data_IF_503014848075
#
_entry.id   IF_503014848075
#
_cell.length_a   1.000
_cell.length_b   1.000
_cell.length_c   1.000
_cell.angle_alpha   90.00
_cell.angle_beta   90.00
_cell.angle_gamma   90.00
#
_symmetry.space_group_name_H-M   'P 1'
#
loop_
_entity.id
_entity.type
_entity.pdbx_description
1 polymer ?
#
# COMPACT_ATOMS: atom_id res chain seq x y z
N UNK A 1 2.32 20.75 7.30
CA UNK A 1 3.61 19.80 7.46
C UNK A 1 3.20 18.82 6.64
N UNK A 2 3.84 18.49 5.23
CA UNK A 2 3.68 17.94 4.33
C UNK A 2 4.72 16.51 4.70
N UNK A 3 3.33 15.46 4.90
CA UNK A 3 3.94 14.44 5.56
C UNK A 3 4.39 13.22 4.28
N UNK A 4 5.36 13.30 3.73
CA UNK A 4 6.16 12.89 3.00
C UNK A 4 6.07 11.48 3.16
N UNK A 5 4.84 10.53 2.33
CA UNK A 5 5.27 9.33 2.28
C UNK A 5 5.76 9.14 0.99
N UNK A 6 6.47 7.50 0.60
CA UNK A 6 6.73 7.31 -0.68
C UNK A 6 6.61 5.92 -1.03
N UNK A 7 5.62 5.79 -2.24
CA UNK A 7 5.38 4.63 -3.02
C UNK A 7 5.98 4.49 -4.06
N UNK A 8 6.56 2.52 -3.56
CA UNK A 8 6.70 1.63 -4.31
C UNK A 8 5.99 2.06 -5.95
N UNK A 9 6.51 1.18 -6.58
CA UNK A 9 5.87 1.19 -8.23
C UNK A 9 4.38 0.45 -8.13
N UNK A 10 4.78 -0.57 -7.43
CA UNK A 10 4.05 -1.73 -7.49
C UNK A 10 2.80 -1.15 -6.18
N UNK A 11 2.83 -0.43 -5.32
CA UNK A 11 2.16 0.41 -3.94
C UNK A 11 1.31 1.39 -5.14
N UNK A 12 1.98 2.26 -6.20
CA UNK A 12 1.07 3.06 -6.76
C UNK A 12 0.25 2.32 -7.93
N UNK A 13 0.34 1.60 -8.41
CA UNK A 13 -0.64 0.66 -9.10
C UNK A 13 -1.54 -0.03 -8.56
N UNK A 14 -1.06 -0.30 -7.24
CA UNK A 14 -2.25 -0.83 -6.45
C UNK A 14 -3.50 0.14 -5.93
N UNK A 15 -2.73 1.04 -5.67
CA UNK A 15 -3.76 2.20 -4.97
C UNK A 15 -4.17 2.69 -6.32
N UNK A 16 -4.07 2.73 -7.61
CA UNK A 16 -4.67 3.25 -8.61
C UNK A 16 -5.52 2.47 -9.22
N UNK A 17 -5.75 0.62 -9.13
CA UNK A 17 -6.62 0.10 -9.17
C UNK A 17 -7.61 0.52 -8.21
N UNK A 18 -7.43 0.80 -6.65
CA UNK A 18 -8.40 1.00 -5.80
C UNK A 18 -9.25 2.05 -6.12
N UNK A 19 -8.98 3.16 -6.16
CA UNK A 19 -9.29 4.57 -7.21
C UNK A 19 -10.17 3.94 -8.04
N UNK A 20 -10.19 3.24 -8.89
CA UNK A 20 -10.97 2.74 -9.85
C UNK A 20 -12.19 1.98 -9.71
N UNK A 21 -11.90 0.87 -8.84
CA UNK A 21 -12.55 0.11 -8.52
C UNK A 21 -13.27 -0.08 -6.97
N UNK A 22 -13.19 0.67 -6.39
CA UNK A 22 -13.60 0.86 -4.96
C UNK A 22 -13.09 2.44 -4.15
N UNK A 23 -13.91 3.20 -4.56
CA UNK A 23 -13.79 5.09 -3.35
C UNK A 23 -13.81 4.58 -1.95
N UNK A 24 -14.16 3.30 -1.39
CA UNK A 24 -14.56 2.89 -0.12
C UNK A 24 -13.20 2.82 0.20
N UNK A 25 -12.60 1.75 -0.09
CA UNK A 25 -11.56 0.89 0.07
C UNK A 25 -10.11 2.39 0.12
N UNK A 26 -10.30 2.61 -1.08
CA UNK A 26 -9.46 4.37 -1.30
C UNK A 26 -9.37 4.57 -0.23
N UNK A 27 -10.52 5.35 0.13
CA UNK A 27 -10.62 6.20 1.22
C UNK A 27 -10.03 5.14 2.47
N UNK A 28 -10.55 4.18 2.70
CA UNK A 28 -9.77 3.40 3.94
C UNK A 28 -8.09 3.23 3.75
N UNK A 29 -7.45 3.19 2.94
CA UNK A 29 -6.33 3.17 2.83
C UNK A 29 -5.57 4.10 2.97
N UNK A 30 -6.38 5.75 2.58
CA UNK A 30 -6.03 6.53 3.25
C UNK A 30 -5.63 7.10 5.11
N UNK A 31 -6.93 6.34 4.84
CA UNK A 31 -6.91 6.27 6.44
C UNK A 31 -5.59 5.51 7.89
N UNK A 32 -5.59 4.74 6.95
CA UNK A 32 -4.45 3.51 7.45
C UNK A 32 -3.02 4.54 7.26
N UNK A 33 -2.88 5.18 5.56
CA UNK A 33 -1.59 5.29 5.62
C UNK A 33 -1.66 6.85 6.87
N UNK A 34 -2.42 7.45 6.70
CA UNK A 34 -2.53 8.49 8.41
C UNK A 34 -1.96 8.12 9.20
N UNK A 35 -2.67 7.15 9.70
CA UNK A 35 -2.74 6.21 11.20
C UNK A 35 -1.44 5.88 11.13
N UNK A 36 -1.07 5.70 10.27
CA UNK A 36 0.67 4.89 10.32
C UNK A 36 1.68 6.12 10.05
N UNK A 37 1.65 6.92 9.93
CA UNK A 37 1.96 8.18 9.88
C UNK A 37 2.29 8.50 11.51
N UNK A 38 1.59 8.52 11.85
CA UNK A 38 1.12 8.97 13.69
C UNK A 38 2.12 7.67 14.47
N UNK A 39 1.26 6.57 14.09
CA UNK A 39 1.70 5.60 15.17
C UNK A 39 1.70 4.29 14.25
N UNK A 40 3.28 4.39 13.77
CA UNK A 40 3.08 3.07 12.80
C UNK A 40 3.41 1.96 13.36
N UNK A 41 3.47 1.40 14.44
CA UNK A 41 3.54 0.22 15.01
C UNK A 41 2.02 -0.43 15.71
N UNK A 42 1.32 0.67 16.00
CA UNK A 42 0.10 0.47 16.80
C UNK A 42 -1.32 1.03 15.78
N UNK A 43 -2.58 1.18 16.34
CA UNK A 43 -4.08 1.57 15.92
C UNK A 43 -4.91 1.16 14.77
N UNK A 44 -5.27 1.70 13.96
CA UNK A 44 -6.30 1.33 12.86
C UNK A 44 -5.83 -0.05 11.99
N UNK A 45 -6.54 -0.59 11.98
CA UNK A 45 -6.05 -1.74 11.18
C UNK A 45 -5.12 -3.09 11.53
N UNK A 46 -5.14 -3.57 12.59
CA UNK A 46 -4.34 -4.11 13.48
C UNK A 46 -3.01 -4.27 12.88
N UNK A 47 -2.06 -3.41 13.37
CA UNK A 47 -0.41 -3.22 12.58
C UNK A 47 0.35 -4.85 13.35
N UNK A 48 0.74 -5.53 12.05
CA UNK A 48 1.47 -7.18 12.22
C UNK A 48 2.92 -6.33 11.75
N UNK A 49 3.69 -6.49 12.74
CA UNK A 49 5.28 -6.97 12.10
C UNK A 49 5.73 -8.33 11.25
N UNK A 50 6.19 -7.89 10.35
CA UNK A 50 6.11 -9.36 9.53
C UNK A 50 8.14 -9.87 9.59
N UNK A 51 7.80 -11.21 9.39
CA UNK A 51 8.82 -11.88 10.12
C UNK A 51 10.06 -12.21 8.72
N UNK A 52 11.14 -12.61 8.82
CA UNK A 52 11.73 -13.77 7.60
C UNK A 52 12.21 -12.74 6.74
N UNK A 53 12.03 -13.10 5.21
CA UNK A 53 12.75 -12.28 4.38
C UNK A 53 11.80 -10.95 4.48
N UNK A 54 10.67 -10.65 5.26
CA UNK A 54 9.68 -9.57 5.08
C UNK A 54 10.16 -8.61 6.98
N UNK A 55 11.30 -9.00 7.13
CA UNK A 55 12.21 -8.12 8.01
C UNK A 55 11.84 -7.01 8.18
N UNK A 56 11.68 -6.01 9.22
CA UNK A 56 11.52 -4.90 9.30
C UNK A 56 9.87 -4.28 8.30
N UNK A 57 9.30 -4.87 7.74
CA UNK A 57 8.17 -4.34 7.00
C UNK A 57 6.72 -4.71 8.45
N UNK A 58 5.79 -3.50 7.76
CA UNK A 58 4.54 -4.10 8.94
C UNK A 58 3.69 -4.15 7.92
N UNK A 59 2.34 -4.75 8.21
CA UNK A 59 0.84 -5.13 7.76
C UNK A 59 0.35 -4.48 8.45
N UNK A 60 -0.99 -4.03 7.72
CA UNK A 60 -2.08 -3.76 8.33
C UNK A 60 -3.78 -4.14 7.57
N UNK A 61 -4.56 -4.81 8.28
CA UNK A 61 -5.29 -5.02 7.44
C UNK A 61 -6.26 -4.34 6.86
N UNK A 62 -6.66 -4.39 5.50
CA UNK A 62 -7.56 -3.40 4.41
C UNK A 62 -8.53 -4.14 4.59
N UNK A 63 -8.69 -5.58 4.58
CA UNK A 63 -10.23 -6.42 4.58
C UNK A 63 -9.32 -7.65 5.26
N UNK A 64 -10.41 -8.91 4.96
CA UNK A 64 -10.35 -9.86 4.86
C UNK A 64 -8.61 -10.74 4.47
N UNK A 65 -8.74 -9.83 3.10
CA UNK A 65 -7.79 -10.81 1.93
C UNK A 65 -6.77 -9.38 1.54
N UNK A 66 -6.96 -8.40 1.59
CA UNK A 66 -5.64 -7.59 1.22
C UNK A 66 -4.75 -6.88 2.57
N UNK A 67 -4.29 -6.38 2.49
CA UNK A 67 -3.12 -5.58 3.55
C UNK A 67 -2.44 -4.40 2.91
N UNK A 68 -2.14 -3.84 3.75
CA UNK A 68 -1.30 -2.47 3.33
C UNK A 68 0.46 -2.42 4.05
N UNK A 69 0.93 -2.91 3.36
CA UNK A 69 2.32 -3.45 3.43
C UNK A 69 3.50 -1.79 3.61
N UNK A 70 4.33 -2.02 4.20
CA UNK A 70 4.64 -0.54 4.46
C UNK A 70 5.85 -0.54 5.02
N UNK A 71 7.26 0.17 5.21
CA UNK A 71 8.26 0.35 5.80
C UNK A 71 8.17 1.10 6.94
N UNK A 72 8.85 1.71 7.27
CA UNK A 72 9.18 2.88 8.34
C UNK A 72 10.53 3.26 7.77
N UNK A 73 11.33 4.12 7.41
CA UNK A 73 12.72 4.47 7.65
C UNK A 73 12.53 6.10 7.62
N UNK A 74 13.41 6.63 8.13
CA UNK A 74 14.15 8.12 8.88
C UNK A 74 12.69 8.98 8.92
N UNK A 75 11.90 8.36 9.62
CA UNK A 75 11.02 9.33 10.18
C UNK A 75 9.80 9.22 8.57
N UNK A 76 10.22 8.61 7.33
CA UNK A 76 9.12 8.04 6.64
C UNK A 76 8.43 6.70 6.46
N UNK A 77 7.37 6.96 5.78
CA UNK A 77 6.35 5.84 5.42
C UNK A 77 6.85 5.47 4.03
N UNK A 78 7.32 3.92 3.48
CA UNK A 78 7.49 3.45 2.63
C UNK A 78 6.52 2.67 2.20
N UNK A 79 5.52 2.68 1.03
CA UNK A 79 3.96 1.92 1.08
C UNK A 79 4.44 0.80 -0.11
N UNK A 80 4.62 -0.67 0.06
CA UNK A 80 4.82 -1.26 -0.62
C UNK A 80 4.07 -2.23 -1.40
N UNK A 81 3.24 -2.19 -0.51
CA UNK A 81 1.75 -2.54 -1.69
C UNK A 81 0.56 -2.06 -0.76
N UNK A 82 -0.80 -2.47 -0.86
CA UNK A 82 -1.89 -2.07 -0.71
C UNK A 82 -2.83 -3.39 -1.38
N UNK A 83 -2.36 -4.04 -2.21
CA UNK A 83 -3.55 -5.31 -2.69
C UNK A 83 -2.87 -6.69 -2.39
N UNK A 84 -3.47 -7.56 -2.11
CA UNK A 84 -2.71 -8.96 -2.20
C UNK A 84 -2.51 -9.17 -3.52
N UNK A 85 -1.22 -9.25 -4.02
CA UNK A 85 -0.42 -9.59 -5.22
C UNK A 85 0.54 -10.69 -4.94
N UNK A 86 -0.17 -12.19 -4.65
CA UNK A 86 1.09 -13.53 -4.88
C UNK A 86 0.45 -13.84 -6.12
N UNK A 87 1.35 -12.37 -7.01
CA UNK A 87 1.73 -13.09 -8.34
C UNK A 87 2.03 -12.20 -9.60
N UNK A 88 3.39 -12.14 -9.81
CA UNK A 88 3.89 -11.13 -10.54
C UNK A 88 3.14 -11.54 -12.22
N UNK A 89 2.07 -11.35 -12.68
CA UNK A 89 1.68 -10.98 -13.69
C UNK A 89 2.82 -10.19 -14.76
N UNK A 90 3.90 -10.96 -15.72
CA UNK A 90 4.41 -10.26 -15.91
C UNK A 90 3.63 -10.26 -17.29
N UNK A 91 2.85 -9.15 -17.58
CA UNK A 91 2.23 -8.78 -18.53
C UNK A 91 2.27 -7.43 -19.38
N UNK A 92 3.14 -7.12 -19.92
CA UNK A 92 3.66 -5.83 -20.49
C UNK A 92 2.20 -5.50 -20.43
N UNK A 93 1.60 -4.42 -20.47
CA UNK A 93 0.71 -3.43 -20.37
C UNK A 93 1.02 -2.81 -21.56
N UNK A 94 0.67 -2.71 -22.31
CA UNK A 94 1.21 -2.16 -23.60
C UNK A 94 0.65 -0.67 -23.62
N UNK A 95 1.42 0.37 -24.21
CA UNK A 95 0.97 2.10 -23.73
C UNK A 95 -0.62 2.05 -24.68
N UNK A 96 -1.26 2.95 -24.06
CA UNK A 96 -3.05 3.13 -24.42
C UNK A 96 -2.24 3.58 -26.16
N UNK A 97 -3.14 2.33 -27.43
CA UNK A 97 -3.21 3.36 -28.57
C UNK A 97 -4.00 4.37 -28.51
N UNK A 98 -3.84 5.63 -28.59
CA UNK A 98 -4.06 6.56 -28.94
C UNK A 98 -4.82 6.56 -30.32
N UNK A 99 -6.11 6.27 -30.90
CA UNK A 99 -6.30 6.16 -32.46
C UNK A 99 -6.52 7.86 -32.64
N UNK A 100 -5.90 8.09 -33.71
CA UNK A 100 -6.26 9.16 -34.29
C UNK A 100 -7.77 9.35 -34.31
#
# INVERSE_FOLDING_TARGET
MTNSHKWTRIAWSDYQYWCYRSRKTQIFINQLIKNAEKTPTNGLGKPEKLVGSLTGLWSRKIDTTNRLIYAVKEGHLIIISCRYHLKPRVSFMSPPRFRN
#
